data_IF_548342817182
#
_entry.id   IF_548342817182
#
_cell.length_a   1.000
_cell.length_b   1.000
_cell.length_c   1.000
_cell.angle_alpha   90.00
_cell.angle_beta   90.00
_cell.angle_gamma   90.00
#
_symmetry.space_group_name_H-M   'P 1'
#
loop_
_entity.id
_entity.type
_entity.pdbx_description
1 polymer ?
#
# COMPACT_ATOMS: atom_id res chain seq x y z
N UNK A 1 -8.34 -8.29 27.49
CA UNK A 1 -9.11 -8.23 28.98
C UNK A 1 -10.79 -8.26 28.19
N UNK A 2 -11.61 -8.81 29.15
CA UNK A 2 -13.12 -8.66 28.37
C UNK A 2 -14.20 -8.17 29.11
N UNK A 3 -14.55 -7.25 28.51
CA UNK A 3 -15.35 -6.05 28.88
C UNK A 3 -17.26 -6.82 28.49
N UNK A 4 -17.38 -8.11 28.16
CA UNK A 4 -18.48 -8.43 27.58
C UNK A 4 -19.82 -8.68 29.01
N UNK A 5 -20.60 -7.89 29.24
CA UNK A 5 -21.51 -7.87 30.09
C UNK A 5 -20.94 -6.44 31.29
N UNK A 6 -20.27 -5.73 30.48
CA UNK A 6 -19.91 -4.26 31.55
C UNK A 6 -20.42 -2.99 31.05
N UNK A 7 -20.75 -2.46 31.76
CA UNK A 7 -21.69 -0.91 31.55
C UNK A 7 -20.94 -0.01 30.95
N UNK A 8 -20.76 0.39 30.16
CA UNK A 8 -20.36 1.91 29.61
C UNK A 8 -21.51 3.07 29.24
N UNK A 9 -20.97 3.78 28.74
CA UNK A 9 -21.60 5.35 28.89
C UNK A 9 -20.94 5.89 27.64
N UNK A 10 -22.05 6.85 26.84
CA UNK A 10 -21.96 7.50 25.43
C UNK A 10 -22.26 8.28 25.78
N UNK A 11 -21.57 9.80 25.37
CA UNK A 11 -22.20 10.91 25.94
C UNK A 11 -23.27 11.34 24.49
N UNK A 12 -23.68 10.67 23.36
CA UNK A 12 -24.70 10.35 23.02
C UNK A 12 -26.06 9.90 23.22
N UNK A 13 -25.73 8.30 23.63
CA UNK A 13 -26.78 7.25 23.01
C UNK A 13 -26.78 7.35 24.96
N UNK A 14 -25.79 8.09 26.32
CA UNK A 14 -26.42 7.52 27.35
C UNK A 14 -25.56 6.05 27.96
N UNK A 15 -26.36 5.53 28.99
CA UNK A 15 -25.94 3.72 29.39
C UNK A 15 -26.01 2.87 28.26
N UNK A 16 -24.87 2.22 27.91
CA UNK A 16 -25.19 0.85 27.45
C UNK A 16 -24.29 -0.20 27.86
N UNK A 17 -24.57 -1.23 27.98
CA UNK A 17 -24.74 -2.81 28.35
C UNK A 17 -23.38 -3.28 26.96
N UNK A 18 -22.20 -3.65 26.85
CA UNK A 18 -21.24 -4.41 26.27
C UNK A 18 -21.95 -5.82 26.00
N UNK A 19 -22.31 -6.41 24.87
CA UNK A 19 -22.80 -7.64 24.61
C UNK A 19 -21.95 -8.49 23.80
N UNK A 20 -20.83 -7.94 23.16
CA UNK A 20 -19.85 -8.56 22.25
C UNK A 20 -18.79 -7.60 22.23
N UNK A 21 -17.43 -8.65 22.11
CA UNK A 21 -16.24 -7.91 21.96
C UNK A 21 -15.26 -9.28 21.10
N UNK A 22 -15.12 -8.44 20.28
CA UNK A 22 -13.52 -9.26 18.98
C UNK A 22 -12.34 -8.36 19.36
N UNK A 23 -11.54 -8.44 19.14
CA UNK A 23 -10.47 -7.95 18.90
C UNK A 23 -10.24 -6.43 18.49
N UNK A 24 -10.65 -6.67 17.67
CA UNK A 24 -11.25 -5.03 16.58
C UNK A 24 -12.01 -4.20 17.33
N UNK A 25 -13.08 -4.43 17.62
CA UNK A 25 -14.66 -4.37 17.96
C UNK A 25 -15.20 -4.49 19.31
N UNK A 26 -16.19 -3.34 19.67
CA UNK A 26 -17.29 -4.01 20.54
C UNK A 26 -18.40 -3.59 19.92
N UNK A 27 -19.43 -4.49 20.49
CA UNK A 27 -21.02 -4.35 20.60
C UNK A 27 -20.93 -4.28 21.34
N UNK A 28 -22.39 -2.39 21.40
CA UNK A 28 -22.77 -2.04 22.79
C UNK A 28 -24.31 -2.08 22.48
N UNK A 29 -25.10 -2.44 23.47
CA UNK A 29 -26.60 -2.48 23.66
C UNK A 29 -26.70 -0.92 24.34
N UNK A 30 -27.63 -0.22 23.82
CA UNK A 30 -28.07 1.61 24.28
C UNK A 30 -29.53 1.21 24.58
N UNK A 31 -29.92 1.40 25.41
CA UNK A 31 -31.99 1.79 25.43
C UNK A 31 -32.80 2.58 24.26
N UNK A 32 -31.85 3.04 23.50
CA UNK A 32 -32.43 3.31 22.33
C UNK A 32 -32.30 2.37 20.98
N UNK A 33 -30.97 2.05 20.86
CA UNK A 33 -30.46 1.14 19.43
C UNK A 33 -29.29 0.37 20.64
N UNK A 34 -28.46 -0.44 19.34
CA UNK A 34 -27.47 -1.11 19.49
C UNK A 34 -25.97 -0.93 18.22
N UNK A 35 -24.93 -0.68 18.98
CA UNK A 35 -24.32 -0.13 17.96
C UNK A 35 -22.75 -0.39 18.31
N UNK A 36 -21.90 -0.50 16.99
CA UNK A 36 -20.50 -1.13 17.14
C UNK A 36 -19.49 0.26 17.14
N UNK A 37 -18.24 -0.07 17.59
CA UNK A 37 -17.31 0.46 17.96
C UNK A 37 -16.59 0.09 17.77
N UNK A 38 -14.65 0.77 17.67
CA UNK A 38 -13.52 0.18 17.03
C UNK A 38 -12.88 0.21 18.79
N UNK A 39 -13.00 -0.90 18.84
CA UNK A 39 -11.40 -1.14 20.32
C UNK A 39 -10.19 -1.08 20.30
N UNK A 40 -9.41 -0.39 21.02
CA UNK A 40 -9.83 0.10 22.38
C UNK A 40 -10.27 1.43 22.06
N UNK A 41 -9.94 1.77 20.42
CA UNK A 41 -9.85 3.64 20.51
C UNK A 41 -10.91 4.27 20.43
N UNK A 42 -12.55 3.42 20.62
CA UNK A 42 -13.73 4.19 20.95
C UNK A 42 -14.04 4.93 22.30
N UNK A 43 -12.93 4.49 22.97
CA UNK A 43 -12.78 4.86 24.80
C UNK A 43 -12.16 6.15 24.67
N UNK A 44 -10.98 6.44 23.50
CA UNK A 44 -10.82 8.03 23.59
C UNK A 44 -11.87 9.00 23.64
N UNK A 45 -12.76 8.75 22.80
CA UNK A 45 -13.68 10.01 22.48
C UNK A 45 -15.29 9.72 22.60
N UNK A 46 -15.74 8.54 22.54
CA UNK A 46 -17.07 7.88 22.36
C UNK A 46 -17.89 7.27 23.46
N UNK A 47 -16.54 6.45 24.11
CA UNK A 47 -16.96 5.57 25.21
C UNK A 47 -16.45 5.87 26.74
N UNK A 48 -17.16 5.62 27.60
CA UNK A 48 -16.32 5.37 29.44
C UNK A 48 -16.66 4.30 29.78
N UNK A 49 -16.11 3.71 30.68
CA UNK A 49 -16.62 2.65 31.49
C UNK A 49 -16.60 3.17 32.99
N UNK A 50 -18.00 2.53 33.28
CA UNK A 50 -18.54 2.97 34.03
C UNK A 50 -17.99 2.73 35.83
N UNK A 51 -17.32 1.43 35.39
CA UNK A 51 -16.43 0.69 36.54
C UNK A 51 -14.73 1.56 35.95
N UNK A 52 -14.70 2.12 37.66
CA UNK A 52 -13.04 3.14 37.83
C UNK A 52 -11.83 1.89 37.53
N UNK A 53 -11.79 0.53 37.36
CA UNK A 53 -10.99 -0.38 37.43
C UNK A 53 -10.85 -0.84 36.06
N UNK A 54 -11.66 -0.42 35.18
CA UNK A 54 -12.03 -1.39 33.67
C UNK A 54 -11.53 -0.49 32.97
N UNK A 55 -11.70 1.37 33.26
CA UNK A 55 -11.48 2.31 32.69
C UNK A 55 -10.01 2.87 32.36
N UNK A 56 -9.42 2.80 34.01
CA UNK A 56 -7.66 2.36 33.79
C UNK A 56 -6.96 1.52 32.99
N UNK A 57 -7.49 0.17 32.91
CA UNK A 57 -7.14 -1.09 32.43
C UNK A 57 -6.66 -0.43 31.05
N UNK A 58 -8.36 0.44 30.34
CA UNK A 58 -8.20 0.38 29.04
C UNK A 58 -7.44 1.45 28.51
N UNK A 59 -7.05 2.88 29.58
CA UNK A 59 -6.69 4.10 29.66
C UNK A 59 -5.07 3.77 29.26
N UNK A 60 -4.44 2.46 30.29
CA UNK A 60 -3.15 2.04 30.23
C UNK A 60 -3.24 1.11 28.85
N UNK A 61 -4.17 0.55 28.21
CA UNK A 61 -4.01 -0.29 26.72
C UNK A 61 -3.79 0.55 25.79
N UNK A 62 -4.71 2.22 26.18
CA UNK A 62 -4.82 3.02 25.10
C UNK A 62 -2.97 4.24 24.89
N UNK A 63 -2.90 4.29 26.53
CA UNK A 63 -1.53 4.90 26.66
C UNK A 63 0.00 4.01 26.05
N UNK A 64 -0.19 2.67 26.27
CA UNK A 64 0.63 2.14 25.54
C UNK A 64 1.07 1.62 24.43
N UNK A 65 -0.52 1.85 23.68
CA UNK A 65 -1.13 1.78 21.87
C UNK A 65 -0.25 3.25 21.35
N UNK A 66 0.00 4.37 21.94
CA UNK A 66 0.65 5.63 21.68
C UNK A 66 1.92 5.60 22.11
N UNK A 67 2.19 4.92 22.93
CA UNK A 67 3.60 5.17 23.19
C UNK A 67 4.95 4.37 22.49
N UNK A 68 3.58 2.64 21.41
CA UNK A 68 4.34 1.95 20.85
C UNK A 68 4.33 2.74 19.30
N UNK A 69 3.20 3.90 19.35
CA UNK A 69 3.13 4.30 18.05
C UNK A 69 4.23 5.40 17.77
N UNK A 70 4.22 6.09 19.07
CA UNK A 70 4.98 7.68 19.19
C UNK A 70 6.45 6.95 19.20
N UNK A 71 6.69 5.52 19.78
CA UNK A 71 8.08 5.12 19.48
C UNK A 71 8.60 4.63 18.31
N UNK A 72 7.47 4.05 17.67
CA UNK A 72 7.84 3.75 16.14
C UNK A 72 7.85 5.52 14.97
N UNK A 73 6.69 5.84 15.23
CA UNK A 73 7.50 7.00 14.86
C UNK A 73 8.71 8.03 15.00
N UNK A 74 9.23 7.98 15.92
CA UNK A 74 10.11 8.59 16.63
C UNK A 74 11.40 7.87 16.09
N UNK A 75 11.47 5.99 15.79
CA UNK A 75 12.64 5.36 15.48
C UNK A 75 12.40 6.23 14.00
N UNK A 76 11.56 5.64 13.46
CA UNK A 76 11.52 6.12 12.11
C UNK A 76 11.77 7.39 11.58
N UNK A 77 11.45 8.54 12.36
CA UNK A 77 12.44 9.84 12.24
C UNK A 77 13.58 10.12 12.52
N UNK A 78 14.23 9.00 13.60
CA UNK A 78 15.67 8.95 13.76
C UNK A 78 16.22 8.15 12.60
N UNK A 79 16.11 7.09 12.16
CA UNK A 79 16.42 6.27 10.76
C UNK A 79 16.51 7.47 9.62
N UNK A 80 15.76 8.29 9.45
CA UNK A 80 15.32 9.47 8.34
C UNK A 80 16.25 10.67 8.65
N UNK A 81 16.67 11.01 10.22
CA UNK A 81 17.59 12.15 10.25
C UNK A 81 18.79 11.24 10.55
N UNK A 82 19.57 10.08 10.27
CA UNK A 82 20.65 9.92 10.28
C UNK A 82 20.64 9.13 9.03
N UNK A 83 19.64 9.27 8.02
CA UNK A 83 19.68 9.18 7.08
C UNK A 83 20.01 11.06 6.23
N UNK A 84 19.23 11.61 6.96
CA UNK A 84 19.77 12.85 6.55
C UNK A 84 21.21 13.65 7.14
N UNK A 85 21.65 12.86 7.76
CA UNK A 85 22.70 13.67 8.71
C UNK A 85 24.55 12.95 7.55
N UNK A 86 23.46 10.99 7.30
CA UNK A 86 24.85 10.59 5.87
C UNK A 86 24.88 11.49 5.07
N UNK A 87 23.82 12.15 4.61
CA UNK A 87 23.74 12.64 3.38
C UNK A 87 24.73 14.43 3.16
N UNK A 88 24.77 14.45 4.76
CA UNK A 88 25.49 15.86 4.80
C UNK A 88 26.56 15.41 4.83
N UNK A 89 27.76 14.57 5.42
CA UNK A 89 28.59 14.11 5.66
C UNK A 89 29.47 13.34 4.56
N UNK A 90 29.01 12.76 3.14
CA UNK A 90 29.63 12.27 2.11
C UNK A 90 29.10 12.36 0.71
N UNK A 91 29.77 12.72 -0.43
CA UNK A 91 29.90 12.77 -1.39
C UNK A 91 28.19 12.08 -2.25
N UNK A 92 27.13 12.98 -1.87
CA UNK A 92 26.07 12.26 -2.23
C UNK A 92 26.01 11.67 -3.61
N UNK A 93 25.82 10.35 -3.58
CA UNK A 93 25.81 9.96 -5.05
C UNK A 93 24.09 10.42 -5.05
N UNK A 94 23.73 10.50 -6.31
CA UNK A 94 22.36 10.98 -6.61
C UNK A 94 21.35 9.87 -6.79
N UNK A 95 20.15 10.19 -6.90
CA UNK A 95 19.18 9.08 -6.93
C UNK A 95 19.53 8.24 -8.31
N UNK A 96 19.51 9.05 -9.21
CA UNK A 96 19.81 8.31 -10.74
C UNK A 96 20.96 7.51 -10.72
N UNK A 97 22.18 7.67 -10.03
CA UNK A 97 23.38 7.05 -9.77
C UNK A 97 22.91 5.64 -8.78
N UNK A 98 21.62 5.30 -7.99
CA UNK A 98 21.45 4.17 -8.01
C UNK A 98 20.72 3.13 -8.81
N UNK A 99 20.44 3.38 -9.98
CA UNK A 99 19.70 2.76 -10.94
C UNK A 99 21.08 2.07 -11.76
N UNK A 100 20.79 0.64 -12.32
CA UNK A 100 21.39 0.11 -13.40
C UNK A 100 21.55 1.07 -14.73
N UNK A 101 22.52 1.06 -15.69
CA UNK A 101 21.93 1.65 -16.92
C UNK A 101 20.26 1.73 -18.02
N UNK A 102 20.53 0.12 -17.42
CA UNK A 102 18.97 -0.19 -18.49
C UNK A 102 17.85 -0.44 -18.18
N UNK A 103 18.14 0.61 -17.04
CA UNK A 103 16.39 1.28 -16.18
C UNK A 103 15.73 2.39 -16.88
N UNK A 104 16.63 3.44 -17.74
CA UNK A 104 16.49 4.69 -18.52
C UNK A 104 15.67 5.59 -17.37
N UNK A 105 16.65 5.95 -16.58
CA UNK A 105 15.69 6.67 -15.40
C UNK A 105 15.39 7.97 -15.80
N UNK A 106 15.62 8.64 -17.00
CA UNK A 106 15.74 9.87 -17.72
C UNK A 106 13.77 9.87 -18.28
N UNK A 107 13.23 8.34 -17.98
CA UNK A 107 11.91 8.45 -18.24
C UNK A 107 11.00 8.55 -17.28
N UNK A 108 11.94 8.14 -16.13
CA UNK A 108 11.06 8.09 -14.41
C UNK A 108 10.73 9.50 -14.81
N UNK A 109 9.05 9.83 -14.14
CA UNK A 109 8.89 10.75 -13.51
C UNK A 109 8.82 11.41 -12.21
N UNK A 110 9.83 12.46 -11.83
CA UNK A 110 9.66 12.84 -10.55
C UNK A 110 8.73 13.73 -10.17
N UNK A 111 7.99 13.96 -10.69
CA UNK A 111 7.15 15.31 -10.39
C UNK A 111 6.00 14.91 -9.23
N UNK A 112 5.06 13.93 -9.17
CA UNK A 112 3.98 13.80 -7.76
C UNK A 112 4.31 12.64 -7.72
N UNK A 113 4.30 12.92 -6.08
CA UNK A 113 5.06 11.98 -5.19
C UNK A 113 3.54 11.32 -4.32
N UNK A 114 2.81 10.31 -4.49
CA UNK A 114 1.98 9.91 -3.58
C UNK A 114 2.11 8.80 -2.28
N UNK A 115 1.39 8.73 -1.15
CA UNK A 115 1.56 7.60 -0.12
C UNK A 115 0.68 6.47 -1.12
N UNK A 116 1.00 5.21 -0.68
CA UNK A 116 -0.19 4.18 -0.71
C UNK A 116 -1.56 4.39 -0.60
N UNK A 117 -1.49 5.46 0.83
CA UNK A 117 -2.93 5.51 1.22
C UNK A 117 -3.95 6.47 -0.09
N UNK A 118 -2.79 7.48 -0.26
CA UNK A 118 -3.32 8.23 -1.49
C UNK A 118 -4.01 7.52 -2.48
N UNK A 119 -2.75 6.67 -2.75
CA UNK A 119 -3.36 5.67 -4.30
C UNK A 119 -4.74 5.13 -3.93
N UNK A 120 -4.79 4.61 -3.21
CA UNK A 120 -5.56 3.65 -2.35
C UNK A 120 -7.16 4.28 -2.04
N UNK A 121 -7.12 5.88 -1.62
CA UNK A 121 -8.22 6.46 -1.85
C UNK A 121 -8.72 7.12 -3.07
N UNK A 122 -7.76 7.32 -4.16
CA UNK A 122 -7.82 8.16 -5.62
C UNK A 122 -8.82 6.83 -6.23
N UNK A 123 -8.23 6.26 -6.13
CA UNK A 123 -9.15 5.02 -7.18
C UNK A 123 -9.88 3.99 -6.59
N UNK A 124 -9.84 4.00 -5.45
CA UNK A 124 -11.24 3.25 -4.63
C UNK A 124 -10.30 1.88 -4.85
N UNK A 125 -9.11 1.58 -4.50
CA UNK A 125 -8.26 0.44 -4.69
C UNK A 125 -7.58 -0.15 -3.28
N UNK A 126 -7.06 -1.52 -3.66
CA UNK A 126 -6.66 -1.85 -1.82
C UNK A 126 -5.37 -2.61 -2.29
N UNK A 127 -4.26 -1.45 -2.04
CA UNK A 127 -2.74 -2.01 -1.86
C UNK A 127 -2.28 -2.77 -1.02
N UNK A 128 -2.79 -2.68 0.40
CA UNK A 128 -2.59 -3.51 1.22
C UNK A 128 -2.91 -4.47 1.61
N UNK A 129 -2.14 -5.57 1.98
CA UNK A 129 -2.20 -7.05 1.98
C UNK A 129 -1.75 -8.05 0.34
N UNK A 130 -0.95 -8.97 0.38
CA UNK A 130 -0.70 -10.04 -0.07
C UNK A 130 0.33 -8.83 -2.16
N UNK A 131 0.10 -7.75 -1.51
CA UNK A 131 1.25 -6.90 -3.23
C UNK A 131 0.81 -7.00 -4.26
N UNK A 132 -0.45 -6.20 -4.58
CA UNK A 132 -1.24 -6.65 -6.05
C UNK A 132 -0.56 -5.72 -7.04
N UNK A 133 0.49 -5.59 -7.93
CA UNK A 133 1.05 -4.83 -8.70
C UNK A 133 0.24 -4.42 -9.63
N UNK A 134 -1.19 -5.50 -10.13
CA UNK A 134 -2.53 -4.94 -10.75
C UNK A 134 -3.79 -4.60 -10.04
N UNK A 135 -3.93 -3.67 -10.38
CA UNK A 135 -5.45 -3.13 -9.31
C UNK A 135 -6.67 -3.07 -10.14
N UNK A 136 -7.92 -3.67 -10.75
CA UNK A 136 -9.15 -3.46 -11.27
C UNK A 136 -9.83 -2.52 -10.86
N UNK A 137 -10.20 -1.54 -12.05
CA UNK A 137 -11.57 -0.98 -11.21
C UNK A 137 -12.75 -0.98 -12.69
N UNK A 138 -13.61 -0.27 -12.30
CA UNK A 138 -14.44 -0.80 -13.35
C UNK A 138 -13.98 0.80 -14.51
N UNK A 139 -13.18 1.43 -14.58
CA UNK A 139 -13.20 2.14 -15.34
C UNK A 139 -11.23 2.37 -15.46
N UNK A 140 -10.55 1.71 -14.47
CA UNK A 140 -9.22 1.57 -15.24
C UNK A 140 -8.13 0.40 -14.48
N UNK A 141 -7.01 0.63 -15.13
CA UNK A 141 -6.73 -0.67 -14.35
C UNK A 141 -5.17 0.02 -14.17
N UNK A 142 -4.84 -0.10 -12.96
CA UNK A 142 -4.03 0.89 -11.67
C UNK A 142 -2.77 -0.14 -11.35
N UNK A 143 -1.74 0.17 -12.01
CA UNK A 143 -0.38 -0.47 -12.09
C UNK A 143 0.38 -0.01 -11.15
N UNK A 144 0.95 -0.49 -10.42
CA UNK A 144 2.14 -0.51 -9.53
C UNK A 144 3.49 -1.35 -9.64
N UNK A 145 4.10 -0.93 -10.14
CA UNK A 145 5.67 -1.25 -10.27
C UNK A 145 6.74 -1.09 -9.45
N UNK A 146 7.62 -1.67 -8.73
CA UNK A 146 8.23 -1.76 -7.34
C UNK A 146 9.34 -1.76 -7.64
N UNK A 147 9.95 -0.69 -6.87
CA UNK A 147 11.76 -0.56 -6.88
C UNK A 147 12.15 -0.68 -5.62
N UNK A 148 13.12 -2.05 -5.54
CA UNK A 148 13.52 -2.36 -4.02
C UNK A 148 15.16 -1.61 -3.99
N UNK A 149 16.06 -1.43 -3.14
CA UNK A 149 17.39 -1.47 -2.62
C UNK A 149 18.29 -2.45 -1.91
N UNK A 150 18.84 -2.97 -2.88
CA UNK A 150 19.96 -4.00 -2.01
C UNK A 150 21.34 -3.76 -2.23
N UNK A 151 22.27 -3.76 -1.19
CA UNK A 151 23.93 -3.30 -1.67
C UNK A 151 24.51 -2.23 -2.22
N UNK A 152 23.10 -1.01 -2.25
CA UNK A 152 23.33 0.31 -2.62
C UNK A 152 22.72 0.89 -3.70
N UNK A 153 22.51 -0.12 -4.46
CA UNK A 153 21.54 0.09 -5.65
C UNK A 153 20.36 -0.31 -6.07
N UNK A 154 19.43 -0.18 -6.49
CA UNK A 154 18.16 -0.28 -6.91
C UNK A 154 17.89 -1.64 -8.09
N UNK A 155 17.34 -2.72 -7.45
CA UNK A 155 16.59 -3.71 -7.96
C UNK A 155 15.57 -3.16 -8.48
N UNK A 156 15.13 -3.75 -10.00
CA UNK A 156 13.57 -3.57 -10.40
C UNK A 156 13.72 -4.62 -11.05
N UNK A 157 12.37 -5.04 -11.52
CA UNK A 157 11.45 -6.16 -12.51
C UNK A 157 11.38 -5.76 -13.76
N UNK A 158 10.47 -4.26 -13.47
CA UNK A 158 9.93 -3.39 -14.66
C UNK A 158 11.01 -2.69 -14.67
N UNK A 159 10.67 -1.52 -16.14
CA UNK A 159 11.60 -0.69 -16.62
C UNK A 159 11.50 -0.05 -17.33
N UNK A 160 11.97 1.14 -17.68
CA UNK A 160 11.74 1.82 -18.94
C UNK A 160 12.69 0.99 -20.15
N UNK A 161 12.54 1.13 -21.54
CA UNK A 161 12.84 0.90 -22.58
C UNK A 161 13.95 2.44 -22.95
N UNK A 162 14.69 1.92 -24.02
CA UNK A 162 15.31 3.00 -24.34
C UNK A 162 14.48 3.54 -25.13
N UNK A 163 13.49 2.99 -25.59
CA UNK A 163 12.93 4.10 -26.37
C UNK A 163 11.29 4.80 -25.72
N UNK A 164 11.88 4.77 -24.32
CA UNK A 164 10.55 5.54 -23.53
C UNK A 164 9.17 4.76 -23.44
N UNK A 165 9.39 3.38 -23.68
CA UNK A 165 8.42 2.64 -23.25
C UNK A 165 8.10 1.71 -21.96
N UNK A 166 7.15 1.69 -21.35
CA UNK A 166 7.49 1.04 -20.07
C UNK A 166 7.18 -0.67 -20.18
N UNK A 167 8.42 -1.39 -19.55
CA UNK A 167 8.05 -3.37 -19.93
C UNK A 167 7.55 -3.28 -18.48
N UNK A 168 6.53 -3.59 -17.86
CA UNK A 168 5.39 -4.35 -16.66
C UNK A 168 5.29 -5.62 -16.98
N UNK A 169 5.94 -6.61 -15.85
CA UNK A 169 5.91 -8.05 -15.81
C UNK A 169 4.18 -8.23 -15.11
N UNK A 170 3.80 -8.95 -16.17
CA UNK A 170 2.28 -9.75 -15.60
C UNK A 170 2.31 -10.33 -14.02
N UNK A 171 1.16 -10.77 -13.46
CA UNK A 171 0.83 -11.30 -12.29
C UNK A 171 1.01 -12.67 -12.38
N UNK A 172 1.44 -13.32 -11.23
CA UNK A 172 1.49 -14.99 -11.26
C UNK A 172 2.93 -15.38 -10.64
N UNK A 173 3.28 -15.73 -9.07
CA UNK A 173 4.19 -16.33 -8.48
C UNK A 173 5.02 -17.57 -8.75
N UNK A 174 4.22 -18.61 -9.36
CA UNK A 174 4.71 -19.27 -9.51
C UNK A 174 4.27 -20.17 -10.86
N UNK A 175 5.15 -20.94 -11.59
CA UNK A 175 4.61 -21.53 -12.42
C UNK A 175 4.35 -20.59 -14.02
N UNK A 176 4.21 -21.26 -15.20
CA UNK A 176 3.69 -20.78 -16.12
C UNK A 176 2.28 -19.14 -16.20
N UNK A 177 2.70 -17.91 -16.05
CA UNK A 177 1.66 -17.28 -16.44
C UNK A 177 0.31 -17.08 -17.02
N UNK A 178 -0.74 -17.18 -17.00
CA UNK A 178 -2.01 -17.60 -16.93
C UNK A 178 -2.70 -16.09 -17.74
N UNK A 179 -2.91 -15.50 -18.85
CA UNK A 179 -3.39 -14.71 -19.47
C UNK A 179 -5.23 -14.91 -18.71
N UNK A 180 -5.04 -14.22 -17.20
CA UNK A 180 -6.49 -14.32 -16.20
C UNK A 180 -5.82 -13.48 -15.73
N UNK A 181 -7.51 -12.91 -14.99
CA UNK A 181 -7.39 -11.68 -13.90
C UNK A 181 -6.87 -10.72 -14.32
N UNK A 182 -5.45 -10.12 -13.92
CA UNK A 182 -4.54 -9.15 -14.10
C UNK A 182 -4.56 -8.43 -15.35
N UNK A 183 -3.85 -9.51 -15.90
CA UNK A 183 -2.87 -10.34 -16.78
C UNK A 183 -3.80 -9.76 -18.49
N UNK A 184 -5.03 -10.25 -17.94
CA UNK A 184 -6.37 -10.44 -18.92
C UNK A 184 -6.98 -8.96 -19.31
N UNK A 185 -6.78 -8.17 -17.75
CA UNK A 185 -7.16 -6.46 -17.87
C UNK A 185 -6.04 -5.44 -18.21
N UNK A 186 -4.64 -6.00 -18.52
CA UNK A 186 -3.86 -5.04 -18.85
C UNK A 186 -4.30 -5.54 -20.56
N UNK A 187 -4.58 -6.63 -21.22
CA UNK A 187 -4.82 -7.46 -22.43
C UNK A 187 -5.86 -6.44 -23.06
N UNK A 188 -7.18 -6.09 -22.02
CA UNK A 188 -8.31 -5.80 -22.73
C UNK A 188 -8.66 -4.19 -22.53
N UNK A 189 -7.88 -3.74 -21.54
CA UNK A 189 -8.03 -2.19 -20.78
C UNK A 189 -8.60 -1.53 -22.11
N UNK A 190 -8.17 -1.01 -23.53
CA UNK A 190 -8.75 -0.84 -23.98
C UNK A 190 -9.70 -0.65 -25.13
N UNK A 191 -10.16 -2.01 -25.21
CA UNK A 191 -11.30 -2.62 -25.34
C UNK A 191 -11.97 -2.82 -24.80
N UNK A 192 -12.02 -2.38 -23.19
CA UNK A 192 -13.54 -2.26 -22.15
C UNK A 192 -13.41 -1.08 -21.57
N UNK A 193 -12.24 -0.01 -22.71
CA UNK A 193 -12.69 1.24 -22.03
C UNK A 193 -11.74 1.43 -20.77
N UNK A 194 -10.64 1.11 -20.54
CA UNK A 194 -10.42 1.46 -19.37
C UNK A 194 -8.80 2.32 -19.21
N UNK A 195 -9.01 3.30 -18.43
CA UNK A 195 -7.86 3.48 -18.92
C UNK A 195 -6.31 2.70 -17.81
N UNK A 196 -5.22 2.57 -18.27
CA UNK A 196 -4.08 2.24 -17.84
C UNK A 196 -3.23 3.51 -16.66
N UNK A 197 -3.36 3.41 -15.63
CA UNK A 197 -2.42 3.96 -14.79
C UNK A 197 -1.20 3.82 -14.06
N UNK A 198 0.00 4.12 -14.43
CA UNK A 198 1.22 3.91 -13.64
C UNK A 198 2.18 4.60 -12.46
N UNK A 199 2.27 3.73 -11.49
CA UNK A 199 2.98 4.43 -10.71
C UNK A 199 4.16 3.37 -10.39
N UNK A 200 5.31 4.19 -9.78
CA UNK A 200 6.49 3.52 -9.46
C UNK A 200 6.63 3.68 -7.92
N UNK A 201 7.20 2.75 -7.09
CA UNK A 201 6.77 2.43 -5.33
C UNK A 201 8.80 2.10 -5.59
N UNK A 202 9.10 3.04 -4.37
CA UNK A 202 9.95 2.93 -3.68
C UNK A 202 10.17 2.76 -2.13
N UNK A 203 8.98 3.12 -1.88
CA UNK A 203 8.77 2.85 -0.24
C UNK A 203 7.03 3.02 -0.13
N UNK A 204 6.37 2.35 1.07
CA UNK A 204 4.79 2.71 1.10
C UNK A 204 4.94 4.04 1.17
N UNK A 205 5.08 5.24 1.04
CA UNK A 205 5.01 6.43 1.32
C UNK A 205 5.47 7.59 -0.30
N UNK A 206 6.58 6.43 -1.12
CA UNK A 206 7.10 7.04 -2.22
C UNK A 206 6.36 6.08 -3.91
N UNK A 207 5.05 6.72 -4.02
CA UNK A 207 4.64 5.95 -5.33
C UNK A 207 4.56 7.36 -6.19
N UNK A 208 5.38 6.97 -7.08
CA UNK A 208 5.41 8.15 -8.38
C UNK A 208 4.74 7.48 -9.20
N UNK A 209 4.10 8.54 -9.69
CA UNK A 209 2.75 8.73 -10.68
C UNK A 209 3.63 9.09 -12.08
N UNK A 210 3.10 7.67 -12.69
CA UNK A 210 3.99 8.09 -14.62
C UNK A 210 3.17 8.43 -15.25
N UNK A 211 1.79 8.30 -15.13
CA UNK A 211 0.93 8.95 -15.83
C UNK A 211 -0.14 7.62 -16.68
N UNK A 212 -0.89 8.42 -18.15
CA UNK A 212 -1.53 7.11 -18.38
C UNK A 212 -0.94 6.90 -19.53
N UNK A 213 -1.23 5.09 -19.58
CA UNK A 213 -0.67 4.21 -20.85
C UNK A 213 -2.07 3.44 -21.39
N UNK A 214 -1.10 2.98 -22.52
CA UNK A 214 -1.75 2.17 -23.48
C UNK A 214 -0.59 0.73 -23.51
N UNK A 215 -1.40 -0.23 -24.19
CA UNK A 215 -0.99 -1.61 -24.36
C UNK A 215 -0.51 -1.50 -25.90
N UNK A 216 0.74 -1.59 -26.56
CA UNK A 216 1.21 -1.61 -27.21
C UNK A 216 0.85 -3.02 -27.39
N UNK A 217 2.03 -3.94 -26.95
CA UNK A 217 2.19 -5.35 -27.44
C UNK A 217 2.28 -6.18 -26.35
N UNK A 218 2.18 -7.40 -25.99
CA UNK A 218 3.03 -8.47 -24.88
C UNK A 218 3.77 -9.58 -25.53
N UNK A 219 4.88 -9.81 -24.66
CA UNK A 219 5.60 -11.53 -24.98
C UNK A 219 5.72 -11.83 -24.08
N UNK A 220 6.24 -13.48 -23.66
CA UNK A 220 6.94 -14.19 -22.75
C UNK A 220 8.27 -13.78 -22.81
N UNK A 221 8.90 -14.05 -21.79
CA UNK A 221 9.90 -14.14 -21.29
C UNK A 221 10.13 -15.25 -20.21
N UNK A 222 11.56 -15.94 -20.37
CA UNK A 222 11.52 -16.81 -19.45
C UNK A 222 12.20 -16.75 -18.41
N UNK A 223 11.49 -16.58 -17.22
CA UNK A 223 12.49 -15.94 -15.65
C UNK A 223 12.15 -17.17 -14.66
N UNK A 224 12.76 -17.25 -13.29
CA UNK A 224 12.62 -17.90 -11.96
C UNK A 224 12.03 -17.27 -11.59
N UNK A 225 10.99 -18.22 -10.88
CA UNK A 225 9.59 -17.86 -10.17
C UNK A 225 10.28 -18.09 -8.66
N UNK A 226 9.19 -18.12 -7.59
CA UNK A 226 10.01 -17.84 -6.17
C UNK A 226 10.08 -18.86 -5.95
N UNK A 227 10.27 -19.97 -6.70
CA UNK A 227 10.68 -21.39 -5.98
C UNK A 227 11.62 -22.36 -6.83
N UNK A 228 12.37 -21.57 -7.42
CA UNK A 228 13.66 -21.07 -8.21
C UNK A 228 13.28 -22.42 -9.69
N UNK A 229 12.41 -22.28 -10.32
CA UNK A 229 12.02 -23.08 -11.26
C UNK A 229 11.94 -21.92 -12.99
N UNK A 230 12.58 -22.49 -13.99
CA UNK A 230 12.14 -21.82 -14.86
C UNK A 230 10.40 -21.59 -15.05
N UNK A 231 10.00 -20.27 -15.79
CA UNK A 231 8.65 -20.40 -15.94
C UNK A 231 8.36 -18.82 -16.66
N UNK A 232 7.29 -18.70 -17.78
CA UNK A 232 6.57 -17.77 -18.23
C UNK A 232 6.25 -16.37 -18.19
N UNK A 233 6.91 -15.95 -18.55
CA UNK A 233 6.61 -14.40 -17.76
C UNK A 233 6.00 -13.62 -18.27
N UNK A 234 4.61 -12.79 -18.42
CA UNK A 234 4.74 -12.02 -19.24
C UNK A 234 5.44 -10.55 -18.94
N UNK A 235 5.75 -10.03 -19.77
CA UNK A 235 5.92 -8.70 -20.46
C UNK A 235 4.82 -7.93 -21.46
N UNK A 236 4.50 -6.57 -20.74
CA UNK A 236 3.50 -6.08 -21.30
C UNK A 236 4.09 -4.49 -21.54
N UNK A 237 4.33 -4.36 -22.85
CA UNK A 237 5.02 -3.38 -23.72
C UNK A 237 4.00 -2.21 -23.05
N UNK A 238 4.25 -1.06 -22.41
CA UNK A 238 3.09 0.01 -22.09
C UNK A 238 3.75 1.40 -22.67
N UNK A 239 2.88 2.39 -23.92
CA UNK A 239 3.20 3.54 -24.02
C UNK A 239 2.53 4.51 -23.25
N UNK A 240 3.52 5.80 -23.21
CA UNK A 240 2.91 6.78 -22.18
C UNK A 240 1.88 7.42 -23.26
N UNK A 241 1.01 7.76 -23.16
CA UNK A 241 -0.08 8.60 -23.71
C UNK A 241 -0.49 10.20 -22.65
N UNK A 242 -0.22 10.85 -23.64
CA UNK A 242 -0.15 12.68 -23.59
C UNK A 242 -1.30 13.40 -24.05
N UNK A 243 -2.36 13.81 -23.26
CA UNK A 243 -3.37 14.26 -23.03
C UNK A 243 -2.91 15.73 -23.78
#
# INVERSE_FOLDING_TARGET
>A
MNLKGKQVINCVFGEGTVINQDETYITVEFISKTSKFVYPEAFERFLKAKDETVQTQIDSLLNRKKEIKMACAETEKNVMLENLNNIKKGKSQTMDELFSKDYHVEYLAKGTILTYKEVEERYGIKISGFGRGINITPCAVILISSIAKSKGNFIYHDKWTDSGDYLYSGEGKTGNQSMTKGNLAIKNAAHDGKKIHLFVKFSPQEYYYQGVFELLNYKYEDEIDENSNLRKEYKFCLRRVYE
#
